data_IF_616423035429
#
_entry.id   IF_616423035429
#
_cell.length_a   1.000
_cell.length_b   1.000
_cell.length_c   1.000
_cell.angle_alpha   90.00
_cell.angle_beta   90.00
_cell.angle_gamma   90.00
#
_symmetry.space_group_name_H-M   'P 1'
#
loop_
_entity.id
_entity.type
_entity.pdbx_description
1 polymer ?
#
# COMPACT_ATOMS: atom_id res chain seq x y z
N UNK A 1 -16.09 7.18 7.58
CA UNK A 1 -16.21 6.22 6.55
C UNK A 1 -14.83 5.85 5.74
N UNK A 2 -15.71 4.57 5.04
CA UNK A 2 -14.42 3.55 4.24
C UNK A 2 -13.98 4.22 3.10
N UNK A 3 -13.12 4.87 2.74
CA UNK A 3 -13.07 5.66 1.70
C UNK A 3 -12.00 4.31 0.13
N UNK A 4 -12.87 4.25 -0.61
CA UNK A 4 -12.44 3.37 -1.92
C UNK A 4 -12.30 3.13 -2.85
N UNK A 5 -12.62 5.22 -3.06
CA UNK A 5 -12.91 5.45 -4.65
C UNK A 5 -11.37 6.06 -4.83
N UNK A 6 -10.88 6.39 -6.14
CA UNK A 6 -9.69 7.09 -6.29
C UNK A 6 -8.60 6.01 -6.52
N UNK A 7 -7.57 6.83 -5.92
CA UNK A 7 -6.15 6.11 -5.78
C UNK A 7 -6.34 4.99 -4.80
N UNK A 8 -7.50 4.88 -4.18
CA UNK A 8 -7.43 3.67 -3.29
C UNK A 8 -8.02 2.46 -4.03
N UNK A 9 -8.81 2.92 -5.11
CA UNK A 9 -9.64 1.78 -6.23
C UNK A 9 -8.57 0.70 -6.54
N UNK A 10 -7.59 1.72 -7.06
CA UNK A 10 -6.70 0.91 -7.48
C UNK A 10 -5.35 -0.02 -6.80
N UNK A 11 -5.08 0.35 -5.39
CA UNK A 11 -4.44 -0.57 -4.49
C UNK A 11 -4.85 -0.09 -3.11
N UNK A 12 -4.90 -0.77 -2.27
CA UNK A 12 -5.48 -0.53 -0.46
C UNK A 12 -4.48 0.35 -0.02
N UNK A 13 -3.05 0.27 -0.45
CA UNK A 13 -2.10 0.82 0.02
C UNK A 13 -1.20 1.91 -0.65
N UNK A 14 -1.73 3.15 -1.28
CA UNK A 14 -1.39 4.01 -2.48
C UNK A 14 -0.24 4.75 -1.80
N UNK A 15 -0.16 5.01 -1.05
CA UNK A 15 1.10 5.72 0.23
C UNK A 15 2.07 5.07 0.34
N UNK A 16 1.96 3.31 0.67
CA UNK A 16 3.11 2.73 1.04
C UNK A 16 3.78 2.55 -0.70
N UNK A 17 3.11 2.36 -1.21
CA UNK A 17 3.60 2.38 -2.78
C UNK A 17 4.44 3.57 -3.59
N UNK A 18 3.92 4.75 -3.38
CA UNK A 18 4.14 6.09 -3.17
C UNK A 18 5.97 6.51 -2.65
N UNK A 19 5.72 5.81 -1.50
CA UNK A 19 7.13 5.53 -0.32
C UNK A 19 8.02 4.65 -0.86
N UNK A 20 7.84 3.70 -1.74
CA UNK A 20 8.55 3.27 -2.07
C UNK A 20 9.40 3.30 -3.48
N UNK A 21 8.44 4.02 -4.46
CA UNK A 21 8.90 4.38 -5.30
C UNK A 21 9.79 5.99 -5.35
N UNK A 22 9.38 6.73 -4.14
CA UNK A 22 10.08 7.88 -3.74
C UNK A 22 11.88 7.26 -3.22
N UNK A 23 11.77 6.47 -2.28
CA UNK A 23 13.14 5.97 -1.72
C UNK A 23 14.06 5.59 -2.61
N UNK A 24 13.58 4.44 -3.90
CA UNK A 24 14.06 3.87 -4.94
C UNK A 24 14.45 4.93 -5.64
N UNK A 25 14.07 6.17 -5.95
CA UNK A 25 14.06 6.92 -6.88
C UNK A 25 15.39 8.10 -6.36
N UNK A 26 14.87 8.52 -5.12
CA UNK A 26 15.71 8.83 -4.47
C UNK A 26 17.34 8.18 -4.25
N UNK A 27 17.46 6.76 -3.90
CA UNK A 27 18.58 5.73 -3.92
C UNK A 27 19.15 5.79 -5.51
N UNK A 28 18.67 6.01 -6.58
CA UNK A 28 19.08 6.08 -8.01
C UNK A 28 19.62 7.28 -8.06
N UNK A 29 19.03 8.57 -7.51
CA UNK A 29 19.51 9.83 -7.84
C UNK A 29 20.64 9.84 -7.43
N UNK A 30 20.64 9.50 -5.87
CA UNK A 30 22.24 9.61 -5.20
C UNK A 30 22.87 8.43 -5.50
N UNK A 31 23.34 7.37 -6.58
CA UNK A 31 24.00 6.52 -6.72
C UNK A 31 24.17 5.36 -6.11
N UNK A 32 23.23 5.08 -5.08
CA UNK A 32 23.29 4.16 -3.70
C UNK A 32 22.35 3.42 -3.86
N UNK A 33 23.32 2.31 -4.02
CA UNK A 33 21.97 0.65 -4.45
C UNK A 33 21.51 0.41 -3.03
N UNK A 34 22.20 0.49 -1.87
CA UNK A 34 21.57 0.78 -0.57
C UNK A 34 20.08 1.31 0.02
N UNK A 35 20.06 2.56 -0.64
CA UNK A 35 19.29 3.31 -0.65
C UNK A 35 18.08 2.98 -1.66
N UNK A 36 18.23 2.50 -2.92
CA UNK A 36 17.46 2.37 -3.57
C UNK A 36 16.77 0.85 -3.60
N UNK A 37 17.41 0.11 -2.82
CA UNK A 37 16.97 -1.25 -3.16
C UNK A 37 17.13 -2.03 -1.50
N UNK A 38 18.13 -1.50 -0.87
CA UNK A 38 17.71 -2.11 0.67
C UNK A 38 17.24 -1.46 1.76
N UNK A 39 16.78 -0.07 1.90
CA UNK A 39 15.90 0.57 2.31
C UNK A 39 14.67 0.36 1.93
N UNK A 40 14.14 0.69 0.19
CA UNK A 40 12.40 0.25 0.15
C UNK A 40 12.07 -0.87 0.86
N UNK A 41 13.34 -2.33 0.84
CA UNK A 41 12.49 -3.62 0.76
C UNK A 41 12.40 -3.97 2.41
N UNK A 42 13.32 -3.33 3.20
CA UNK A 42 13.01 -3.04 4.85
C UNK A 42 11.76 -2.29 5.28
N UNK A 43 11.76 -1.12 4.08
CA UNK A 43 10.27 -0.58 4.49
C UNK A 43 9.05 -1.34 4.09
N UNK A 44 9.31 -1.85 3.12
CA UNK A 44 8.17 -2.62 2.59
C UNK A 44 7.83 -3.74 3.70
N UNK A 45 8.70 -4.65 4.22
CA UNK A 45 8.65 -5.26 5.51
C UNK A 45 7.99 -4.94 6.45
N UNK A 46 8.61 -3.94 6.74
CA UNK A 46 8.24 -3.39 8.00
C UNK A 46 6.48 -3.05 8.03
N UNK A 47 6.20 -1.98 7.19
CA UNK A 47 5.31 -1.41 6.80
C UNK A 47 4.12 -2.19 6.64
N UNK A 48 4.23 -3.59 5.86
CA UNK A 48 3.13 -4.51 5.83
C UNK A 48 3.42 -5.20 6.89
N UNK A 49 3.71 -6.20 7.63
CA UNK A 49 3.52 -6.61 8.50
C UNK A 49 2.80 -5.94 9.95
N UNK A 50 3.45 -4.37 10.14
CA UNK A 50 1.97 -3.44 10.54
C UNK A 50 0.82 -3.10 10.11
N UNK A 51 0.79 -3.02 9.18
CA UNK A 51 -0.77 -2.80 8.55
C UNK A 51 -1.56 -4.31 8.70
N UNK A 52 -0.85 -5.64 8.25
CA UNK A 52 -1.48 -6.65 8.50
C UNK A 52 -1.80 -6.86 9.92
N UNK A 53 -0.82 -6.53 10.83
CA UNK A 53 -0.61 -6.63 12.33
C UNK A 53 -1.89 -6.10 12.65
N UNK A 54 -1.91 -5.10 12.38
CA UNK A 54 -2.77 -3.84 13.25
C UNK A 54 -3.99 -2.92 12.86
N UNK A 55 -3.40 -2.52 11.29
CA UNK A 55 -4.79 -1.49 10.65
C UNK A 55 -5.50 -1.91 9.78
N UNK A 56 -5.57 -3.21 9.09
CA UNK A 56 -6.43 -4.36 8.42
C UNK A 56 -7.40 -5.15 9.72
N UNK A 57 -6.93 -5.45 10.56
CA UNK A 57 -8.10 -5.63 11.84
C UNK A 57 -8.67 -4.56 12.52
N UNK A 58 -7.97 -3.37 12.74
CA UNK A 58 -8.49 -2.25 13.17
C UNK A 58 -9.71 -2.04 11.90
N UNK A 59 -9.30 -2.12 10.79
CA UNK A 59 -10.21 -1.47 9.75
C UNK A 59 -11.28 -2.42 9.53
N UNK A 60 -11.56 -3.57 9.68
CA UNK A 60 -12.28 -5.13 9.66
C UNK A 60 -13.22 -4.77 10.92
N UNK A 61 -12.44 -4.07 12.10
CA UNK A 61 -13.54 -4.00 13.31
C UNK A 61 -14.47 -3.41 13.15
N UNK A 62 -13.67 -1.73 12.32
CA UNK A 62 -15.12 -0.51 11.57
C UNK A 62 -15.73 -0.85 11.22
N UNK A 63 -15.34 -1.62 10.30
CA UNK A 63 -16.26 -1.52 8.64
C UNK A 63 -16.40 -2.96 8.44
N UNK A 64 -16.48 -3.63 9.10
CA UNK A 64 -16.82 -5.03 9.01
C UNK A 64 -16.83 -5.28 7.66
N UNK A 65 -18.09 -5.95 6.89
CA UNK A 65 -18.24 -6.56 5.66
C UNK A 65 -17.51 -5.78 4.58
N UNK A 66 -18.00 -4.10 4.71
CA UNK A 66 -18.01 -3.50 3.59
C UNK A 66 -15.78 -3.02 3.23
N UNK A 67 -15.17 -3.29 4.64
CA UNK A 67 -14.08 -3.89 4.41
C UNK A 67 -13.27 -5.04 3.65
N UNK A 68 -14.26 -6.21 4.34
CA UNK A 68 -13.82 -7.57 3.62
C UNK A 68 -13.74 -7.47 1.98
N UNK A 69 -15.16 -7.21 1.49
CA UNK A 69 -15.48 -6.94 0.14
C UNK A 69 -14.50 -5.68 -0.54
N UNK A 70 -14.04 -4.81 -0.05
CA UNK A 70 -13.28 -3.93 -0.24
C UNK A 70 -11.53 -4.45 -0.33
N UNK A 71 -11.06 -5.00 0.56
CA UNK A 71 -10.32 -6.15 0.87
C UNK A 71 -9.59 -7.22 -0.45
N UNK A 72 -10.52 -8.02 -0.15
CA UNK A 72 -10.66 -9.06 -1.23
C UNK A 72 -10.76 -8.30 -3.17
N UNK A 73 -11.58 -7.54 -2.91
CA UNK A 73 -11.61 -6.77 -4.37
C UNK A 73 -10.18 -5.84 -5.29
N UNK A 74 -9.75 -5.35 -3.90
CA UNK A 74 -8.77 -4.33 -3.92
C UNK A 74 -7.04 -4.60 -3.42
N UNK A 75 -5.73 -4.65 -4.55
CA UNK A 75 -4.85 -5.18 -3.85
C UNK A 75 -4.21 -4.69 -3.27
N UNK A 76 -3.26 -5.51 -2.44
CA UNK A 76 -2.57 -4.52 -1.31
C UNK A 76 -1.59 -3.58 -1.26
N UNK A 77 -0.81 -3.63 -2.63
CA UNK A 77 0.21 -2.59 -3.13
C UNK A 77 0.35 -2.18 -4.16
N UNK A 78 0.94 -3.62 -5.37
CA UNK A 78 0.87 -3.29 -6.56
C UNK A 78 -0.42 -2.87 -6.81
N UNK A 79 -0.08 -1.56 -7.66
CA UNK A 79 -1.32 -0.27 -8.08
C UNK A 79 -1.66 -1.43 -9.26
N UNK A 80 -3.58 -1.93 -9.70
CA UNK A 80 -4.27 -1.87 -11.16
C UNK A 80 -3.54 -0.85 -11.66
N UNK A 81 -3.52 -1.19 -13.12
CA UNK A 81 -3.75 -0.36 -14.27
C UNK A 81 -5.34 0.62 -14.50
N UNK A 82 -5.50 -0.19 -14.32
CA UNK A 82 -7.14 0.52 -14.20
C UNK A 82 -8.11 0.35 -12.94
N UNK A 83 -8.47 1.37 -12.24
CA UNK A 83 -9.51 2.13 -11.27
C UNK A 83 -10.47 0.74 -11.70
N UNK A 84 -11.39 0.45 -10.63
CA UNK A 84 -12.58 -0.27 -10.40
C UNK A 84 -13.08 0.84 -10.37
N UNK A 85 -14.10 0.60 -11.47
CA UNK A 85 -15.78 1.46 -11.45
C UNK A 85 -16.64 0.91 -10.25
N UNK A 86 -16.97 2.46 -9.95
CA UNK A 86 -17.61 1.54 -8.53
C UNK A 86 -19.32 1.70 -8.43
#
# INVERSE_FOLDING_TARGET
VLVVEGVYSVTRNPMLFGYLLALSGSGLLLRSFSVAFVTPLLYAALWTAWIKGREEPAMERRFGDEYRRYREETPFLIPRLFPREG
#
